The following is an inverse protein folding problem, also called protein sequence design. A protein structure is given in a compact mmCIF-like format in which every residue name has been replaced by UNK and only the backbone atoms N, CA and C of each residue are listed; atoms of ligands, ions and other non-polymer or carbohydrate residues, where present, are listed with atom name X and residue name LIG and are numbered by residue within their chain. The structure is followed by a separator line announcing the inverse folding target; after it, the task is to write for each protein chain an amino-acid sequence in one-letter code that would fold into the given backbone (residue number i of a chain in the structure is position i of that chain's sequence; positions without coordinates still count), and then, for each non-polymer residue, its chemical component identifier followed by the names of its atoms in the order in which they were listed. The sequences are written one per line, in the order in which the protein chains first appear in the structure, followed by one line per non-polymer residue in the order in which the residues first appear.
data_IF_866850618811
#
_entry.id   IF_866850618811
#
_cell.length_a   1.000
_cell.length_b   1.000
_cell.length_c   1.000
_cell.angle_alpha   90.00
_cell.angle_beta   90.00
_cell.angle_gamma   90.00
#
_symmetry.space_group_name_H-M   'P 1'
#
loop_
_entity.id
_entity.type
_entity.pdbx_description
1 polymer ?
#
# COMPACT_ATOMS: atom_id res chain seq x y z
N UNK A 1 0.54 15.03 -9.37
CA UNK A 1 1.33 14.24 -10.58
C UNK A 1 0.55 13.11 -10.12
N UNK A 2 -0.53 12.38 -11.18
CA UNK A 2 -1.39 11.90 -10.90
C UNK A 2 -2.49 11.13 -9.41
N UNK A 3 -3.19 11.67 -9.65
CA UNK A 3 -3.98 11.75 -8.13
C UNK A 3 -5.08 10.61 -8.74
N UNK A 4 -4.56 9.02 -9.26
CA UNK A 4 -4.99 8.32 -9.92
C UNK A 4 -4.72 7.28 -8.95
N UNK A 5 -6.03 6.87 -8.36
CA UNK A 5 -6.17 5.38 -7.26
C UNK A 5 -5.30 4.50 -7.90
N UNK A 6 -4.15 3.53 -6.69
CA UNK A 6 -3.99 2.23 -7.20
C UNK A 6 -4.20 1.30 -7.81
N UNK A 7 -3.61 0.59 -9.48
CA UNK A 7 -4.89 -0.66 -9.61
C UNK A 7 -4.71 -1.52 -8.91
N UNK A 8 -4.08 -1.68 -7.76
CA UNK A 8 -3.55 -2.69 -7.01
C UNK A 8 -2.65 -2.31 -5.87
N UNK A 9 -3.07 -3.43 -4.20
CA UNK A 9 -2.12 -3.64 -3.34
C UNK A 9 -0.66 -3.51 -3.23
N UNK A 10 -0.39 -4.16 -4.49
CA UNK A 10 1.41 -4.40 -5.16
C UNK A 10 1.67 -2.96 -6.16
N UNK A 11 1.37 -2.14 -6.56
CA UNK A 11 1.68 -1.10 -6.91
C UNK A 11 2.16 0.09 -5.86
N UNK A 12 0.23 0.01 -4.92
CA UNK A 12 0.51 1.05 -3.75
C UNK A 12 1.43 0.22 -2.90
N UNK A 13 2.04 -0.68 -2.52
CA UNK A 13 3.37 -1.40 -1.60
C UNK A 13 4.62 -1.14 -1.96
N UNK A 14 4.47 -1.24 -2.93
CA UNK A 14 5.66 -1.00 -3.92
C UNK A 14 6.39 0.80 -3.98
N UNK A 15 5.24 1.46 -4.25
CA UNK A 15 5.29 3.09 -4.04
C UNK A 15 5.50 3.57 -2.95
N UNK A 16 4.94 3.09 -1.70
CA UNK A 16 5.57 3.67 0.03
C UNK A 16 6.86 3.02 -0.24
N UNK A 17 7.28 1.38 -0.43
CA UNK A 17 8.59 1.47 -0.64
C UNK A 17 9.66 1.87 -1.15
N UNK A 18 9.69 2.66 -2.39
CA UNK A 18 10.70 3.47 -3.35
C UNK A 18 9.98 4.92 -2.69
N UNK A 19 9.28 5.20 -1.91
CA UNK A 19 9.04 6.59 -1.35
C UNK A 19 9.95 7.31 -0.41
N UNK A 20 10.26 8.68 -0.53
CA UNK A 20 11.28 9.09 0.45
C UNK A 20 10.58 9.27 2.20
N UNK A 21 9.65 8.45 2.16
CA UNK A 21 8.94 8.82 3.77
C UNK A 21 9.97 7.68 4.52
N UNK A 22 9.88 7.83 5.75
CA UNK A 22 10.67 7.56 6.60
C UNK A 22 9.49 5.64 7.01
N UNK A 23 9.83 4.57 7.18
CA UNK A 23 9.26 3.52 7.14
C UNK A 23 9.74 3.20 8.72
N UNK A 24 8.64 2.61 9.22
CA UNK A 24 8.55 1.60 10.29
C UNK A 24 9.59 0.14 9.62
N UNK A 25 10.12 -0.55 10.91
CA UNK A 25 10.23 -1.65 10.44
C UNK A 25 9.83 -2.89 10.03
N UNK A 26 8.05 -2.40 11.05
CA UNK A 26 6.93 -3.23 11.09
C UNK A 26 6.27 -2.98 9.35
N UNK A 27 6.53 -1.16 9.30
CA UNK A 27 5.61 -1.01 7.51
C UNK A 27 6.51 -1.41 6.72
N UNK A 28 7.68 -1.64 7.23
CA UNK A 28 8.78 -2.19 5.40
C UNK A 28 8.58 -3.62 5.49
N UNK A 29 8.44 -4.27 6.21
CA UNK A 29 7.81 -6.31 6.20
C UNK A 29 6.94 -6.22 5.44
N UNK A 30 5.86 -5.34 6.55
CA UNK A 30 4.32 -5.70 5.54
C UNK A 30 4.57 -5.53 3.85
N UNK A 31 4.57 -4.15 4.14
CA UNK A 31 4.87 -3.53 2.54
C UNK A 31 5.54 -4.78 1.49
N UNK A 32 6.49 -5.06 2.38
CA UNK A 32 7.77 -5.98 1.52
C UNK A 32 7.04 -7.45 1.41
N UNK A 33 6.14 -8.20 2.29
CA UNK A 33 5.12 -9.21 2.02
C UNK A 33 4.06 -8.87 0.75
N UNK A 34 4.03 -7.57 0.81
CA UNK A 34 2.19 -7.29 0.58
C UNK A 34 2.72 -6.72 -1.29
N UNK A 35 4.18 -6.82 -1.63
CA UNK A 35 4.19 -6.69 -2.95
C UNK A 35 4.64 -7.65 -3.90
N UNK A 36 5.23 -8.92 -3.19
CA UNK A 36 5.43 -10.06 -3.80
C UNK A 36 4.20 -11.38 -3.45
N UNK A 37 3.64 -11.44 -2.23
CA UNK A 37 2.61 -11.93 -2.15
C UNK A 37 1.03 -11.99 -3.05
N UNK A 38 0.73 -12.80 -3.49
CA UNK A 38 -0.47 -12.21 -3.80
C UNK A 38 -1.70 -12.91 -3.64
N UNK A 39 -1.40 -13.27 -2.19
CA UNK A 39 -2.62 -13.51 -1.15
C UNK A 39 -3.43 -12.28 -1.03
N UNK A 40 -5.16 -12.35 -0.89
CA UNK A 40 -6.10 -11.42 -1.05
C UNK A 40 -5.70 -10.98 0.40
N UNK A 41 -5.74 -9.52 0.35
CA UNK A 41 -5.86 -9.04 1.96
C UNK A 41 -6.67 -8.79 2.98
N UNK A 42 -6.98 -9.15 3.81
CA UNK A 42 -7.99 -9.01 5.31
C UNK A 42 -8.17 -7.42 5.27
N UNK A 43 -9.71 -7.24 5.53
CA UNK A 43 -9.90 -6.03 5.66
C UNK A 43 -9.18 -5.34 6.74
N UNK A 44 -8.42 -6.01 7.98
CA UNK A 44 -7.44 -5.22 8.86
C UNK A 44 -5.94 -4.32 8.35
N UNK A 45 -5.90 -5.71 6.57
CA UNK A 45 -4.23 -5.10 6.17
C UNK A 45 -4.93 -3.80 4.90
N UNK A 46 -6.02 -3.88 4.85
CA UNK A 46 -6.70 -2.98 3.50
C UNK A 46 -6.72 -1.63 4.44
N UNK A 47 -7.00 -1.96 5.65
CA UNK A 47 -7.27 -0.77 6.72
C UNK A 47 -5.53 0.13 6.83
N UNK A 48 -4.89 -1.11 7.11
CA UNK A 48 -3.42 -0.64 7.56
C UNK A 48 -2.77 0.27 6.04
N UNK A 49 -3.24 -0.16 5.16
CA UNK A 49 -2.38 -0.12 4.03
C UNK A 49 -3.02 1.48 3.72
N UNK A 50 -3.59 1.64 3.94
CA UNK A 50 -4.87 2.96 3.87
C UNK A 50 -4.33 4.25 4.50
N UNK A 51 -4.41 3.74 5.67
CA UNK A 51 -3.61 4.68 6.92
C UNK A 51 -1.87 4.95 6.41
N UNK A 52 -1.33 4.02 5.51
CA UNK A 52 -0.17 3.98 5.44
C UNK A 52 0.27 5.26 4.13
N UNK A 53 -1.24 5.20 3.07
CA UNK A 53 -0.81 5.97 2.28
C UNK A 53 -1.42 7.13 2.45
N UNK A 54 -2.26 7.53 3.19
CA UNK A 54 -2.83 8.45 3.89
C UNK A 54 -1.65 9.23 4.08
N UNK A 55 -1.05 8.99 5.17
CA UNK A 55 0.26 9.71 5.91
C UNK A 55 1.75 9.57 5.02
N UNK A 56 1.36 8.99 3.65
CA UNK A 56 2.59 9.41 2.41
C UNK A 56 1.80 10.33 1.65
N UNK A 57 0.83 10.26 1.88
CA UNK A 57 0.08 12.10 1.25
C UNK A 57 -0.01 11.23 -0.57
N UNK A 58 0.17 9.84 -0.79
CA UNK A 58 -0.46 9.05 -1.41
C UNK A 58 -1.88 8.73 -1.77
N UNK A 59 -2.41 8.24 -3.20
CA UNK A 59 -3.50 7.91 -4.18
C UNK A 59 -3.84 6.93 -3.16
N UNK A 60 -5.34 6.69 -2.63
CA UNK A 60 -5.73 5.40 -2.71
C UNK A 60 -5.62 4.40 -3.36
N UNK A 61 -5.80 3.06 -3.43
CA UNK A 61 -6.71 1.89 -3.81
C UNK A 61 -7.42 2.02 -4.74
N UNK A 62 -7.82 1.59 -5.93
CA UNK A 62 -8.72 1.65 -6.34
C UNK A 62 -10.21 0.64 -5.92
N UNK A 63 -10.95 0.81 -6.06
CA UNK A 63 -12.45 -0.31 -5.36
C UNK A 63 -12.12 -1.20 -6.02
N UNK A 64 -11.72 -2.63 -5.21
CA UNK A 64 -11.69 -3.88 -6.08
C UNK A 64 -9.97 -4.40 -6.04
N UNK A 65 -9.09 -2.98 -5.55
CA UNK A 65 -7.93 -3.09 -5.56
C UNK A 65 -7.36 -4.11 -4.23
N UNK A 66 -8.10 -4.18 -3.07
CA UNK A 66 -7.55 -4.70 -2.22
C UNK A 66 -8.13 -6.86 -2.33
N UNK A 67 -8.69 -6.96 -3.21
CA UNK A 67 -8.95 -8.55 -3.96
C UNK A 67 -7.53 -9.14 -4.29
#
# INVERSE_FOLDING_TARGET
MTDQPFPDHRAAALALLTSHHRLSRKAGQFLGQLAVDPTPMSEAQADWLAKLLDRADLPPLAEGGAA
#
